data_IF_042280554279
#
_entry.id   IF_042280554279
#
_cell.length_a   1.000
_cell.length_b   1.000
_cell.length_c   1.000
_cell.angle_alpha   90.00
_cell.angle_beta   90.00
_cell.angle_gamma   90.00
#
_symmetry.space_group_name_H-M   'P 1'
#
loop_
_entity.id
_entity.type
_entity.pdbx_description
1 polymer ?
#
# COMPACT_ATOMS: atom_id res chain seq x y z
N UNK A 1 -6.02 0.96 -6.27
CA UNK A 1 -6.97 0.17 -5.71
C UNK A 1 -7.82 0.31 -5.72
N UNK A 2 -8.90 -0.22 -5.43
CA UNK A 2 -10.46 0.04 -5.20
C UNK A 2 -10.37 0.80 -4.07
N UNK A 3 -10.99 2.05 -3.80
CA UNK A 3 -11.22 2.96 -2.62
C UNK A 3 -12.19 3.06 -1.81
N UNK A 4 -13.64 2.14 -2.64
CA UNK A 4 -14.97 1.97 -2.10
C UNK A 4 -15.26 0.84 -2.17
N UNK A 5 -16.38 -0.22 -1.03
CA UNK A 5 -16.75 -0.99 -1.32
C UNK A 5 -17.52 -1.41 -2.36
N UNK A 6 -18.11 -0.23 -3.29
CA UNK A 6 -19.06 -0.20 -4.45
C UNK A 6 -17.76 -0.60 -5.57
N UNK A 7 -16.93 -0.16 -5.76
CA UNK A 7 -15.63 -0.68 -6.36
C UNK A 7 -15.76 -2.52 -6.69
N UNK A 8 -15.92 -3.01 -5.81
CA UNK A 8 -16.06 -4.10 -5.75
C UNK A 8 -17.10 -5.35 -5.94
N UNK A 9 -18.24 -4.20 -6.45
CA UNK A 9 -19.35 -4.92 -6.78
C UNK A 9 -19.75 -5.18 -8.57
N UNK A 10 -20.87 -5.61 -8.62
CA UNK A 10 -21.58 -5.86 -10.59
C UNK A 10 -20.98 -4.64 -11.34
N UNK A 11 -20.86 -3.25 -10.82
CA UNK A 11 -20.45 -2.60 -12.16
C UNK A 11 -19.19 -2.96 -13.11
N UNK A 12 -18.09 -3.51 -12.35
CA UNK A 12 -17.08 -4.12 -12.65
C UNK A 12 -17.17 -5.61 -13.42
N UNK A 13 -18.78 -6.06 -13.36
CA UNK A 13 -18.56 -7.82 -13.66
C UNK A 13 -18.34 -8.09 -15.43
N UNK A 14 -18.24 -7.13 -16.00
CA UNK A 14 -18.10 -7.35 -17.65
C UNK A 14 -16.33 -7.67 -17.54
N UNK A 15 -15.52 -7.19 -16.94
CA UNK A 15 -13.88 -7.06 -16.63
C UNK A 15 -13.58 -7.83 -15.82
N UNK A 16 -12.37 -8.52 -15.85
CA UNK A 16 -11.75 -9.11 -14.44
C UNK A 16 -10.72 -8.13 -13.92
N UNK A 17 -10.90 -8.53 -12.58
CA UNK A 17 -9.86 -7.35 -11.35
C UNK A 17 -8.75 -7.23 -12.52
N UNK A 18 -8.37 -6.14 -12.21
CA UNK A 18 -6.95 -5.57 -12.91
C UNK A 18 -5.93 -6.13 -12.70
N UNK A 19 -5.77 -6.53 -11.89
CA UNK A 19 -4.31 -7.17 -11.70
C UNK A 19 -4.21 -8.65 -11.69
N UNK A 20 -5.80 -9.25 -11.80
CA UNK A 20 -5.84 -10.74 -12.08
C UNK A 20 -5.12 -11.35 -13.89
N UNK A 21 -4.22 -11.79 -13.71
CA UNK A 21 -3.04 -13.14 -15.00
C UNK A 21 -2.02 -12.05 -14.76
N UNK A 22 -1.57 -10.49 -14.35
CA UNK A 22 -0.36 -9.67 -14.13
C UNK A 22 0.04 -10.12 -12.95
N UNK A 23 -0.53 -9.46 -11.74
CA UNK A 23 -0.06 -9.58 -10.34
C UNK A 23 -0.11 -10.82 -9.66
N UNK A 24 -0.79 -11.80 -9.65
CA UNK A 24 -1.08 -12.65 -9.22
C UNK A 24 -2.37 -13.45 -10.57
N UNK A 25 -2.28 -14.95 -9.86
CA UNK A 25 -3.26 -16.16 -11.02
C UNK A 25 -4.19 -16.21 -10.57
N UNK A 26 -5.46 -17.01 -11.42
CA UNK A 26 -6.42 -17.20 -10.61
C UNK A 26 -6.40 -18.25 -9.58
N UNK A 27 -4.96 -18.94 -8.91
CA UNK A 27 -5.00 -19.96 -8.21
C UNK A 27 -4.33 -19.22 -6.73
N UNK A 28 -3.92 -17.49 -6.81
CA UNK A 28 -3.62 -16.89 -5.93
C UNK A 28 -2.36 -16.87 -5.38
N UNK A 29 -1.40 -17.09 -6.71
CA UNK A 29 -0.04 -17.30 -6.60
C UNK A 29 0.39 -16.10 -7.09
N UNK A 30 1.46 -15.13 -6.70
CA UNK A 30 1.82 -14.01 -6.87
C UNK A 30 2.96 -14.60 -7.71
N UNK A 31 2.73 -13.10 -9.26
CA UNK A 31 3.77 -13.31 -10.09
C UNK A 31 4.68 -12.12 -9.92
N UNK A 32 5.59 -12.28 -11.04
CA UNK A 32 6.94 -11.43 -10.32
C UNK A 32 6.09 -10.35 -11.47
N UNK A 33 6.25 -9.25 -10.36
CA UNK A 33 5.73 -8.09 -11.05
C UNK A 33 7.00 -6.79 -10.20
N UNK A 34 8.18 -6.30 -10.57
CA UNK A 34 9.33 -6.38 -9.90
C UNK A 34 8.96 -4.45 -9.93
N UNK A 35 9.28 -3.90 -8.84
CA UNK A 35 9.05 -2.09 -8.46
C UNK A 35 9.90 -2.01 -7.02
N UNK A 36 10.03 -0.85 -6.99
CA UNK A 36 10.54 -0.33 -6.16
C UNK A 36 9.28 0.70 -5.59
N UNK A 37 9.82 0.88 -4.03
CA UNK A 37 8.60 2.09 -3.31
C UNK A 37 9.39 2.70 -2.02
N UNK A 38 8.91 3.25 -1.89
CA UNK A 38 8.88 3.82 0.31
C UNK A 38 7.27 3.52 0.35
N UNK A 39 7.40 2.86 1.62
CA UNK A 39 6.54 2.21 2.49
C UNK A 39 7.24 2.22 3.66
N UNK A 40 5.99 2.39 5.12
CA UNK A 40 6.14 2.03 6.35
C UNK A 40 6.06 0.55 6.56
N UNK A 41 6.20 -0.22 7.53
CA UNK A 41 6.56 -1.09 7.65
C UNK A 41 5.42 -1.51 8.97
N UNK A 42 4.65 -2.14 9.51
CA UNK A 42 4.01 -2.56 10.64
C UNK A 42 5.08 -2.67 11.60
N UNK A 43 5.53 -2.25 13.49
CA UNK A 43 6.08 -2.33 14.32
C UNK A 43 5.77 -3.90 14.49
N UNK A 44 6.43 -4.51 14.64
CA UNK A 44 6.37 -6.42 14.96
C UNK A 44 6.06 -6.47 16.02
N UNK A 45 5.04 -7.22 16.71
CA UNK A 45 4.93 -7.30 17.87
C UNK A 45 4.38 -6.53 18.77
N UNK A 46 3.87 -5.32 17.72
CA UNK A 46 2.76 -4.35 18.05
C UNK A 46 1.55 -4.58 18.39
N UNK A 47 0.53 -3.73 18.95
CA UNK A 47 -0.91 -4.33 19.21
C UNK A 47 -2.08 -3.66 17.46
N UNK A 48 -1.35 -2.71 16.68
CA UNK A 48 -1.40 -2.88 15.26
C UNK A 48 -1.10 -3.88 14.92
N UNK A 49 -0.12 -4.64 14.76
CA UNK A 49 0.43 -6.14 14.12
C UNK A 49 -0.59 -7.09 14.59
N UNK A 50 -1.05 -7.32 15.40
CA UNK A 50 -1.96 -7.96 16.52
C UNK A 50 -3.55 -7.97 15.73
N UNK A 51 -3.54 -6.26 16.02
CA UNK A 51 -5.43 -6.05 15.57
C UNK A 51 -5.25 -6.40 13.79
N UNK A 52 -4.30 -6.00 13.26
CA UNK A 52 -4.47 -6.16 11.23
C UNK A 52 -4.02 -7.68 10.56
N UNK A 53 -3.50 -8.72 11.71
CA UNK A 53 -3.26 -9.84 11.24
C UNK A 53 -5.04 -10.57 11.72
N UNK A 54 -5.72 -10.10 12.92
CA UNK A 54 -6.49 -10.51 13.45
C UNK A 54 -8.13 -9.92 11.90
N UNK A 55 -7.58 -8.80 11.16
CA UNK A 55 -9.17 -8.03 10.88
C UNK A 55 -8.63 -9.04 9.47
N UNK A 56 -7.28 -9.11 8.90
CA UNK A 56 -6.84 -9.74 7.30
C UNK A 56 -7.39 -11.75 7.60
N UNK A 57 -7.57 -11.88 8.82
CA UNK A 57 -8.15 -13.40 9.10
C UNK A 57 -9.69 -13.49 8.97
N UNK A 58 -9.93 -12.61 9.68
CA UNK A 58 -12.11 -12.72 9.51
C UNK A 58 -12.43 -12.01 8.11
N UNK A 59 -11.23 -11.13 7.28
CA UNK A 59 -11.57 -11.22 5.84
C UNK A 59 -11.18 -11.99 4.90
N UNK A 60 -10.49 -12.46 5.18
CA UNK A 60 -10.03 -13.99 4.83
C UNK A 60 -11.16 -15.16 4.37
N UNK A 61 -11.76 -15.38 5.96
CA UNK A 61 -12.25 -16.22 6.15
C UNK A 61 -13.82 -16.64 5.38
N UNK A 62 -13.95 -14.87 5.60
CA UNK A 62 -15.04 -14.44 4.57
C UNK A 62 -15.26 -14.37 3.00
N UNK A 63 -14.06 -13.99 2.52
CA UNK A 63 -14.00 -13.95 0.94
C UNK A 63 -13.84 -15.12 0.54
N UNK A 64 -12.68 -15.98 0.75
CA UNK A 64 -12.91 -17.12 0.64
C UNK A 64 -11.86 -17.21 -0.51
N UNK A 65 -11.93 -17.82 -1.95
CA UNK A 65 -11.79 -17.57 -3.14
C UNK A 65 -12.05 -16.18 -3.88
N UNK A 66 -12.58 -15.46 -3.15
CA UNK A 66 -13.15 -14.07 -3.90
C UNK A 66 -11.52 -13.33 -4.07
N UNK A 67 -10.70 -13.45 -3.02
CA UNK A 67 -9.75 -12.82 -2.85
C UNK A 67 -8.63 -13.49 -2.95
N UNK A 68 -7.10 -13.40 -3.29
CA UNK A 68 -5.88 -14.06 -3.11
C UNK A 68 -4.89 -12.57 -2.04
N UNK A 69 -4.43 -13.63 -0.95
CA UNK A 69 -4.06 -12.79 0.07
C UNK A 69 -2.38 -12.26 0.26
N UNK A 70 -2.02 -11.26 0.28
CA UNK A 70 -0.43 -10.93 0.36
C UNK A 70 0.05 -11.93 1.88
N UNK A 71 1.31 -12.63 1.52
CA UNK A 71 1.26 -12.95 2.86
C UNK A 71 1.72 -12.09 3.93
N UNK A 72 1.41 -12.51 5.76
CA UNK A 72 1.68 -11.29 6.29
C UNK A 72 2.72 -10.79 6.51
N UNK A 73 3.82 -10.68 6.69
CA UNK A 73 5.13 -10.04 6.52
C UNK A 73 5.31 -8.80 5.38
N UNK A 74 4.37 -8.76 4.48
CA UNK A 74 4.19 -8.20 3.70
C UNK A 74 3.41 -6.61 3.71
N UNK A 75 2.53 -7.02 4.98
CA UNK A 75 1.96 -5.97 5.29
C UNK A 75 2.69 -4.47 5.66
N UNK A 76 1.95 -3.61 5.06
CA UNK A 76 2.85 -1.85 4.75
C UNK A 76 1.94 -1.33 4.60
N UNK A 77 1.86 -0.10 4.74
CA UNK A 77 1.61 1.53 4.51
C UNK A 77 2.11 2.01 2.86
N UNK A 78 1.84 2.04 2.08
CA UNK A 78 2.92 2.92 1.07
C UNK A 78 2.31 4.00 1.07
N UNK A 79 3.77 5.05 1.55
CA UNK A 79 3.99 6.63 1.35
C UNK A 79 4.19 7.18 0.25
N UNK A 80 4.95 6.11 -0.71
CA UNK A 80 5.38 7.40 -2.33
C UNK A 80 5.32 5.33 -3.13
N UNK A 81 5.01 5.49 -4.28
CA UNK A 81 4.85 4.80 -4.91
C UNK A 81 6.29 5.13 -5.92
N UNK A 82 6.79 3.76 -6.14
CA UNK A 82 8.29 3.95 -6.81
C UNK A 82 8.10 3.81 -8.16
N UNK A 83 9.28 2.81 -8.90
CA UNK A 83 8.41 2.50 -10.64
C UNK A 83 8.44 1.56 -10.46
N UNK A 84 7.83 0.78 -11.40
CA UNK A 84 7.22 -0.93 -11.42
C UNK A 84 7.60 -0.96 -13.22
N UNK A 85 7.75 -1.70 -13.50
CA UNK A 85 8.43 -2.65 -14.61
C UNK A 85 6.79 -3.00 -15.89
N UNK A 86 6.00 -3.12 -15.37
CA UNK A 86 4.87 -2.92 -16.24
C UNK A 86 4.25 -1.37 -16.21
N UNK A 87 4.48 -0.52 -15.64
CA UNK A 87 4.59 0.86 -15.87
C UNK A 87 5.53 1.86 -16.26
N UNK A 88 6.37 1.43 -17.11
CA UNK A 88 7.08 2.35 -17.78
C UNK A 88 6.57 3.37 -18.90
N UNK A 89 6.07 4.57 -18.31
CA UNK A 89 5.13 5.24 -19.20
C UNK A 89 5.38 6.54 -18.07
N UNK A 90 5.41 7.80 -18.73
CA UNK A 90 5.14 8.94 -17.83
C UNK A 90 3.57 9.25 -17.70
N UNK A 91 3.05 9.71 -16.58
CA UNK A 91 4.57 10.54 -15.49
C UNK A 91 4.99 9.65 -14.46
N UNK A 92 4.72 8.36 -14.16
CA UNK A 92 4.92 6.84 -13.37
C UNK A 92 6.67 6.87 -13.37
N UNK A 93 7.33 7.61 -14.28
CA UNK A 93 9.14 7.66 -14.21
C UNK A 93 9.62 8.98 -14.54
N UNK A 94 10.60 9.06 -14.05
CA UNK A 94 11.78 10.43 -13.59
C UNK A 94 11.47 11.08 -15.32
N UNK A 95 11.60 12.30 -15.31
CA UNK A 95 11.30 13.14 -16.65
C UNK A 95 12.94 12.87 -17.32
N UNK A 96 13.77 12.89 -16.26
CA UNK A 96 15.46 12.72 -16.79
C UNK A 96 15.79 11.44 -17.16
N UNK A 97 14.89 10.38 -17.03
CA UNK A 97 15.71 8.68 -17.08
C UNK A 97 14.76 8.28 -18.20
N UNK A 98 15.53 7.61 -19.07
CA UNK A 98 14.71 7.02 -20.48
C UNK A 98 13.72 5.81 -19.45
N UNK A 99 12.76 5.57 -20.44
CA UNK A 99 11.95 4.43 -20.40
C UNK A 99 12.66 3.08 -20.24
N UNK A 100 13.57 2.96 -20.59
CA UNK A 100 14.53 1.58 -20.93
C UNK A 100 15.08 1.51 -19.98
N UNK A 101 15.66 2.36 -19.00
CA UNK A 101 16.41 1.89 -18.10
C UNK A 101 16.17 0.59 -17.40
N UNK A 102 17.45 0.00 -16.92
CA UNK A 102 16.85 -1.55 -16.46
C UNK A 102 16.25 -0.74 -14.78
N UNK A 103 15.17 -2.06 -14.34
CA UNK A 103 14.60 -1.52 -13.26
C UNK A 103 15.89 -1.86 -11.89
N UNK A 104 16.54 -2.55 -12.33
CA UNK A 104 17.61 -2.66 -10.97
C UNK A 104 18.34 -0.64 -10.86
N UNK A 105 18.70 -0.56 -12.06
CA UNK A 105 19.41 0.65 -12.23
C UNK A 105 18.80 1.54 -11.78
N UNK A 106 17.63 2.21 -11.91
CA UNK A 106 16.21 2.63 -11.19
C UNK A 106 16.81 2.50 -9.78
N UNK A 107 16.43 1.40 -9.22
CA UNK A 107 16.31 1.32 -8.37
C UNK A 107 17.84 1.25 -6.88
N UNK A 108 19.01 1.15 -7.65
CA UNK A 108 20.00 1.96 -7.23
C UNK A 108 19.99 3.31 -7.45
N UNK A 109 19.45 4.05 -8.23
CA UNK A 109 19.84 5.20 -8.49
C UNK A 109 18.98 6.26 -7.20
N UNK A 110 17.73 5.51 -7.39
CA UNK A 110 16.45 5.81 -6.12
C UNK A 110 17.53 5.77 -4.46
N UNK A 111 18.05 4.48 -4.30
CA UNK A 111 18.46 4.29 -3.11
C UNK A 111 20.08 5.89 -3.31
N UNK A 112 20.98 5.70 -4.10
CA UNK A 112 21.90 6.86 -3.89
C UNK A 112 21.39 8.15 -4.19
N UNK A 113 19.94 8.45 -4.14
CA UNK A 113 19.21 10.36 -4.23
C UNK A 113 18.72 9.67 -2.80
N UNK A 114 17.86 8.87 -2.32
CA UNK A 114 17.48 8.64 -1.01
C UNK A 114 19.19 9.00 -0.17
N UNK A 115 20.26 8.67 -0.24
CA UNK A 115 21.44 8.77 0.45
C UNK A 115 21.53 10.55 1.35
N UNK A 116 21.58 10.44 2.53
CA UNK A 116 21.38 11.71 2.88
C UNK A 116 19.82 12.72 3.04
N UNK A 117 18.78 12.07 2.51
CA UNK A 117 17.15 12.50 2.66
C UNK A 117 17.11 12.55 4.42
N UNK A 118 16.88 13.90 3.92
CA UNK A 118 16.41 14.51 5.55
C UNK A 118 14.72 14.24 5.40
N UNK A 119 14.47 13.76 6.95
CA UNK A 119 12.99 12.93 7.01
C UNK A 119 12.08 13.85 7.28
N UNK A 120 10.70 13.76 6.84
CA UNK A 120 10.09 14.78 6.83
C UNK A 120 9.77 15.12 8.17
N UNK A 121 8.04 15.44 8.25
CA UNK A 121 7.87 15.53 9.77
C UNK A 121 7.12 14.31 10.58
N UNK A 122 7.08 14.40 11.93
CA UNK A 122 6.43 13.07 12.50
C UNK A 122 5.11 13.14 11.79
N UNK A 123 4.23 12.19 11.98
CA UNK A 123 2.49 11.67 12.04
C UNK A 123 2.52 10.21 12.68
N UNK A 124 1.02 10.74 12.75
CA UNK A 124 0.40 9.83 13.00
C UNK A 124 -0.80 9.14 12.46
N UNK A 125 -1.17 7.93 11.90
CA UNK A 125 -2.09 7.31 11.18
C UNK A 125 -3.24 6.21 11.48
N UNK A 126 -4.30 6.70 11.36
CA UNK A 126 -5.72 5.73 12.04
C UNK A 126 -6.35 4.99 10.72
N UNK A 127 -7.18 3.78 11.14
CA UNK A 127 -7.93 2.99 10.11
C UNK A 127 -9.15 4.09 9.51
N UNK A 128 -9.48 4.34 8.74
CA UNK A 128 -10.74 5.24 8.47
C UNK A 128 -12.16 4.37 7.63
N UNK A 129 -11.39 2.95 6.84
CA UNK A 129 -12.29 2.30 6.48
C UNK A 129 -11.80 0.69 6.27
N UNK A 130 -12.51 0.00 6.51
CA UNK A 130 -12.22 -1.48 6.18
C UNK A 130 -12.82 -1.86 4.68
N UNK A 131 -12.02 -2.88 4.06
CA UNK A 131 -12.53 -3.20 2.65
C UNK A 131 -12.16 -4.47 2.16
N UNK A 132 -12.91 -5.14 1.63
CA UNK A 132 -12.45 -6.31 1.06
C UNK A 132 -11.23 -6.64 1.01
N UNK A 133 -9.96 -6.05 0.35
CA UNK A 133 -8.56 -6.13 -0.03
C UNK A 133 -8.03 -5.20 1.33
N UNK A 134 -8.45 -4.72 2.59
CA UNK A 134 -7.20 -4.20 3.59
C UNK A 134 -8.25 -3.06 4.04
N UNK A 135 -7.40 -1.71 4.71
CA UNK A 135 -7.57 -0.95 5.38
C UNK A 135 -6.98 0.19 4.70
N UNK A 136 -8.31 1.12 4.70
CA UNK A 136 -7.74 2.88 4.06
C UNK A 136 -7.37 3.14 5.19
N UNK A 137 -6.22 4.36 5.66
CA UNK A 137 -5.74 4.72 6.62
C UNK A 137 -5.84 6.19 6.12
N UNK A 138 -5.45 7.28 7.44
CA UNK A 138 -5.17 8.88 7.09
C UNK A 138 -4.58 9.10 8.00
N UNK A 139 -4.01 10.48 8.10
CA UNK A 139 -3.40 11.18 9.32
C UNK A 139 -4.97 11.11 10.40
N UNK A 140 -3.98 10.99 11.80
CA UNK A 140 -5.22 11.26 13.02
C UNK A 140 -5.61 13.00 12.89
N UNK A 141 -5.00 13.77 12.62
CA UNK A 141 -5.07 15.27 12.69
C UNK A 141 -4.90 15.61 11.14
N UNK A 142 -5.18 16.84 11.29
CA UNK A 142 -4.75 17.89 10.08
C UNK A 142 -2.86 17.94 10.02
N UNK A 143 -2.69 18.38 11.24
CA UNK A 143 -1.18 18.09 10.99
C UNK A 143 -0.66 16.83 10.50
N UNK A 144 -1.32 15.76 11.41
CA UNK A 144 -0.48 14.37 10.71
C UNK A 144 -0.70 14.26 8.97
N UNK A 145 -1.81 14.56 8.16
CA UNK A 145 -2.31 14.58 6.65
C UNK A 145 -1.21 15.35 6.41
N UNK A 146 -1.13 17.02 6.93
CA UNK A 146 -0.62 17.50 5.90
C UNK A 146 1.46 17.52 6.03
N UNK A 147 1.75 16.65 7.30
CA UNK A 147 3.17 15.86 7.14
C UNK A 147 3.07 14.88 6.00
N UNK A 148 1.93 13.63 5.64
CA UNK A 148 2.08 12.78 5.00
C UNK A 148 2.15 13.14 3.54
N UNK A 149 1.74 14.44 3.17
CA UNK A 149 2.01 15.54 2.39
C UNK A 149 3.20 16.19 1.92
N UNK A 150 3.48 16.28 2.93
CA UNK A 150 4.85 17.01 2.94
C UNK A 150 5.55 16.13 2.75
N UNK A 151 5.77 14.95 3.36
CA UNK A 151 7.27 13.29 3.02
C UNK A 151 6.98 13.26 1.19
N UNK A 152 5.35 13.30 0.80
CA UNK A 152 5.19 12.55 -0.56
C UNK A 152 5.69 13.91 -1.26
N UNK A 153 5.16 14.94 -1.07
CA UNK A 153 5.91 16.08 -1.88
C UNK A 153 7.71 16.35 -2.17
N UNK A 154 8.32 16.46 -0.99
CA UNK A 154 9.37 15.72 -0.43
C UNK A 154 10.67 14.59 -1.38
N UNK A 155 9.56 13.19 -1.35
CA UNK A 155 10.40 12.02 -2.02
C UNK A 155 9.63 12.30 -3.67
N UNK A 156 9.07 13.33 -4.12
CA UNK A 156 8.20 13.33 -5.22
C UNK A 156 9.61 14.36 -6.12
N UNK A 157 10.01 15.34 -5.28
CA UNK A 157 11.24 16.17 -5.81
C UNK A 157 12.53 15.37 -5.69
N UNK A 158 12.75 14.89 -4.86
CA UNK A 158 14.08 14.04 -4.84
C UNK A 158 14.35 13.18 -5.88
N UNK A 159 12.99 11.84 -6.35
CA UNK A 159 12.88 11.31 -7.17
C UNK A 159 12.69 11.40 -8.54
N UNK A 160 12.18 12.66 -8.33
CA UNK A 160 12.44 13.16 -10.16
C UNK A 160 10.89 13.28 -10.10
N UNK A 161 10.04 13.21 -9.90
CA UNK A 161 8.60 12.44 -10.65
C UNK A 161 7.23 12.43 -9.40
N UNK A 162 6.35 13.02 -10.12
CA UNK A 162 4.42 12.75 -9.54
C UNK A 162 3.75 11.89 -10.25
N UNK A 163 3.15 10.93 -9.43
CA UNK A 163 2.06 10.60 -10.12
C UNK A 163 0.45 11.37 -10.55
N UNK A 164 0.12 10.96 -10.95
CA UNK A 164 -1.20 12.00 -11.53
C UNK A 164 -2.28 11.95 -10.34
N UNK A 165 -2.46 11.06 -9.67
CA UNK A 165 -3.33 10.94 -8.12
C UNK A 165 -2.36 11.40 -7.04
N UNK A 166 -0.81 12.15 -7.15
CA UNK A 166 -0.28 12.41 -5.93
C UNK A 166 -0.82 13.19 -5.04
N UNK A 167 -1.59 14.56 -5.22
CA UNK A 167 -2.61 15.52 -4.78
C UNK A 167 -3.45 14.64 -4.11
N UNK A 168 -3.58 13.65 -4.32
CA UNK A 168 -5.41 12.81 -4.28
C UNK A 168 -5.01 11.32 -3.24
N UNK A 169 -4.19 11.07 -3.46
CA UNK A 169 -3.25 9.86 -2.88
C UNK A 169 -4.06 9.17 -1.60
N UNK A 170 -5.07 8.27 -1.55
CA UNK A 170 -5.58 7.71 -0.49
C UNK A 170 -4.52 6.67 0.08
N UNK A 171 -3.73 6.70 1.06
CA UNK A 171 -3.31 5.80 2.02
C UNK A 171 -3.76 4.30 2.17
N UNK A 172 -3.13 3.09 2.28
CA UNK A 172 -3.82 1.82 2.40
C UNK A 172 -3.00 1.00 2.87
N UNK A 173 -3.71 -0.17 3.58
CA UNK A 173 -2.46 -1.36 3.92
C UNK A 173 -3.01 -2.88 3.27
N UNK A 174 -2.62 -3.08 2.25
CA UNK A 174 -3.43 -4.27 1.45
C UNK A 174 -3.33 -5.30 2.35
N UNK A 175 -4.40 -6.02 2.27
CA UNK A 175 -4.42 -7.52 2.60
C UNK A 175 -4.49 -8.26 1.46
N UNK A 176 -4.93 -7.69 0.52
CA UNK A 176 -5.51 -9.11 -0.80
C UNK A 176 -5.88 -8.56 -2.00
N UNK A 177 -5.90 -9.09 -3.38
CA UNK A 177 -6.04 -8.80 -4.43
C UNK A 177 -7.80 -9.37 -4.86
N UNK A 178 -8.81 -9.07 -5.42
CA UNK A 178 -10.05 -9.58 -5.99
C UNK A 178 -9.36 -10.23 -7.11
N UNK A 179 -10.25 -11.91 -7.04
CA UNK A 179 -9.92 -12.49 -8.33
C UNK A 179 -11.41 -12.65 -8.85
N UNK A 180 -12.16 -12.45 -8.26
CA UNK A 180 -13.92 -12.47 -8.61
C UNK A 180 -14.28 -10.78 -7.53
N UNK A 181 -15.33 -10.43 -8.36
CA UNK A 181 -16.53 -9.48 -7.54
C UNK A 181 -17.73 -9.84 -7.00
N UNK A 182 -18.06 -9.11 -5.78
CA UNK A 182 -18.93 -9.21 -5.16
C UNK A 182 -20.04 -9.54 -5.82
N UNK A 183 -21.08 -10.49 -5.45
CA UNK A 183 -22.84 -10.23 -5.93
C UNK A 183 -23.37 -9.24 -5.20
N UNK A 184 -24.34 -8.12 -6.30
CA UNK A 184 -24.70 -7.19 -5.75
C UNK A 184 -25.70 -7.61 -4.60
N UNK A 185 -26.24 -8.84 -4.35
CA UNK A 185 -26.66 -8.93 -3.10
C UNK A 185 -26.56 -9.07 -1.71
N UNK A 186 -24.99 -9.22 -2.15
CA UNK A 186 -23.78 -9.53 -0.73
C UNK A 186 -23.48 -7.84 -0.36
N UNK A 187 -23.47 -7.08 -1.05
CA UNK A 187 -22.88 -5.68 -1.03
C UNK A 187 -23.67 -5.28 0.46
N UNK A 188 -24.73 -5.31 0.78
CA UNK A 188 -25.07 -4.82 2.15
C UNK A 188 -24.55 -5.72 3.48
N UNK A 189 -24.55 -7.25 2.97
CA UNK A 189 -23.82 -7.66 4.31
C UNK A 189 -22.27 -7.70 4.48
N UNK A 190 -21.86 -7.35 2.92
CA UNK A 190 -20.17 -7.21 3.17
C UNK A 190 -19.87 -5.55 3.83
N UNK A 191 -20.56 -5.15 3.31
CA UNK A 191 -20.89 -3.39 4.18
C UNK A 191 -20.71 -3.71 6.05
N UNK A 192 -22.16 -4.30 6.47
CA UNK A 192 -22.17 -4.50 7.80
C UNK A 192 -21.04 -5.12 8.66
N UNK A 193 -20.36 -6.32 7.72
CA UNK A 193 -19.26 -7.02 8.48
C UNK A 193 -18.17 -6.13 8.38
N UNK A 194 -17.50 -5.61 7.12
CA UNK A 194 -16.49 -4.61 7.17
C UNK A 194 -16.17 -3.24 8.04
N UNK A 195 -17.43 -3.27 8.67
CA UNK A 195 -18.15 -1.72 9.53
C UNK A 195 -17.36 -2.70 10.85
N UNK A 196 -17.98 -3.79 10.87
CA UNK A 196 -17.16 -4.66 12.69
C UNK A 196 -16.17 -4.72 12.70
N UNK A 197 -15.37 -4.99 11.07
CA UNK A 197 -14.09 -5.21 11.61
C UNK A 197 -13.12 -3.88 11.47
N UNK A 198 -14.03 -2.79 11.28
CA UNK A 198 -13.00 -1.42 11.29
C UNK A 198 -13.21 -1.14 12.78
N UNK A 199 -14.02 -1.50 13.62
CA UNK A 199 -14.72 -1.21 14.81
C UNK A 199 -13.62 -2.06 15.80
N UNK A 200 -13.88 -3.22 15.21
CA UNK A 200 -12.71 -4.21 15.97
C UNK A 200 -10.75 -3.60 15.83
N UNK A 201 -10.56 -3.06 14.86
CA UNK A 201 -9.30 -2.43 14.38
C UNK A 201 -9.35 -1.43 15.72
N UNK A 202 -10.22 0.00 15.31
CA UNK A 202 -10.09 0.80 16.16
C UNK A 202 -10.20 0.53 17.42
N UNK A 203 -10.77 -0.01 18.19
CA UNK A 203 -11.05 -0.59 19.61
C UNK A 203 -9.42 -1.09 20.07
N UNK A 204 -8.78 -1.87 19.14
CA UNK A 204 -7.56 -2.61 19.56
C UNK A 204 -5.92 -1.80 19.07
N UNK A 205 -6.11 -0.80 18.02
CA UNK A 205 -4.79 -0.23 17.61
C UNK A 205 -5.97 1.18 17.29
N UNK A 206 -5.62 2.00 17.89
CA UNK A 206 -7.20 3.84 17.52
C UNK A 206 -5.76 3.93 16.80
N UNK A 207 -4.55 4.04 16.95
CA UNK A 207 -3.80 4.79 16.41
C UNK A 207 -2.72 3.59 16.09
N UNK A 208 -2.40 3.31 14.83
CA UNK A 208 -1.47 2.63 14.14
C UNK A 208 0.02 2.84 13.84
N UNK A 209 0.67 1.77 14.91
CA UNK A 209 2.37 1.82 15.00
C UNK A 209 2.81 1.13 14.08
N UNK A 210 3.84 2.19 12.72
CA UNK A 210 4.16 2.00 12.00
C UNK A 210 5.50 2.23 12.16
N UNK A 211 6.47 1.60 10.98
CA UNK A 211 8.05 1.82 11.04
C UNK A 211 8.07 3.07 10.41
N UNK A 212 8.99 3.56 10.48
CA UNK A 212 9.96 4.41 9.68
C UNK A 212 9.60 4.19 8.25
N UNK A 213 9.37 5.19 6.92
CA UNK A 213 9.62 4.88 6.34
C UNK A 213 10.88 4.28 5.75
N UNK A 214 10.51 3.05 4.91
CA UNK A 214 12.21 2.70 4.18
C UNK A 214 11.61 2.87 2.66
N UNK A 215 12.85 2.77 1.70
CA UNK A 215 13.11 2.84 0.46
C UNK A 215 12.94 1.02 0.38
N UNK A 216 12.26 0.25 -0.57
CA UNK A 216 12.20 -0.61 -0.50
C UNK A 216 11.75 -1.30 -2.29
N UNK A 217 12.53 -2.38 -2.44
CA UNK A 217 12.69 -2.86 -3.94
C UNK A 217 11.87 -4.41 -3.29
N UNK A 218 10.95 -4.93 -4.48
CA UNK A 218 10.25 -6.11 -4.59
C UNK A 218 10.09 -6.69 -5.74
N UNK A 219 10.03 -8.22 -5.66
CA UNK A 219 9.85 -9.09 -6.70
C UNK A 219 8.27 -9.61 -6.80
N UNK A 220 7.40 -9.80 -5.99
CA UNK A 220 6.03 -9.87 -5.93
C UNK A 220 5.41 -9.08 -4.94
N UNK A 221 4.14 -9.22 -4.46
CA UNK A 221 3.23 -8.51 -3.59
C UNK A 221 3.35 -9.02 -1.92
N UNK A 222 4.53 -10.29 -1.46
CA UNK A 222 4.42 -11.01 -0.69
C UNK A 222 5.63 -10.37 0.26
N UNK A 223 6.58 -9.76 -0.55
CA UNK A 223 7.80 -9.64 -0.09
C UNK A 223 8.56 -7.96 -0.33
N UNK A 224 8.75 -6.91 0.73
CA UNK A 224 9.63 -5.83 0.13
C UNK A 224 10.66 -5.72 1.03
N UNK A 225 12.21 -5.71 0.65
CA UNK A 225 13.35 -6.00 0.81
C UNK A 225 13.36 -4.38 1.17
N UNK A 226 13.72 -4.24 2.31
CA UNK A 226 14.26 -2.75 2.85
C UNK A 226 15.81 -2.36 2.44
N UNK A 227 15.97 -1.23 1.56
CA UNK A 227 17.38 -0.58 1.06
C UNK A 227 17.34 0.62 1.59
N UNK A 228 16.93 1.59 2.24
CA UNK A 228 17.47 2.69 2.56
C UNK A 228 16.08 2.86 3.60
N UNK A 229 16.31 2.80 5.14
CA UNK A 229 15.61 3.09 6.31
C UNK A 229 15.15 4.92 6.07
N UNK A 230 14.66 5.42 5.81
CA UNK A 230 14.14 7.03 5.79
C UNK A 230 14.15 7.68 7.49
N UNK A 231 14.99 7.25 8.48
CA UNK A 231 14.80 7.96 9.53
C UNK A 231 15.80 8.41 10.66
N UNK A 232 16.31 10.07 9.15
CA UNK A 232 17.26 10.31 9.84
C UNK A 232 18.58 10.24 10.33
N UNK A 233 20.13 10.49 9.65
CA UNK A 233 20.62 9.96 10.90
C UNK A 233 20.39 10.93 12.45
N UNK A 234 20.32 9.69 13.60
CA UNK A 234 20.31 10.11 14.61
C UNK A 234 22.25 10.27 14.61
N UNK A 235 22.72 11.83 14.66
CA UNK A 235 24.07 11.80 15.14
C UNK A 235 25.05 10.93 16.39
N UNK A 236 24.96 9.94 16.55
CA UNK A 236 25.93 9.66 17.89
C UNK A 236 26.88 10.62 18.36
#
# INVERSE_FOLDING_TARGET
>A
MPTSLSDYGAANRSNPPTYLGTRYDASGQFLSDPGNTVVCHLVPNSATEAALLAARERISARAGSLMSFTAPQSLHMTLFQGVNERRRKRPYWPADVALDTPLAEMTQMFAERLEGFVPGPAFAVEAIAALPSGLIVDGVTAADRAALAAWRDTLADVLGYRHPDHGAYEFHITFAYPNAWIAPGDMTDWQNFLDSVLADVRRQAPVLELRAPAFCSFETMDWFEELVVLNGKVDA
#
